data_IF_496361205414
#
_entry.id   IF_496361205414
#
_cell.length_a   1.000
_cell.length_b   1.000
_cell.length_c   1.000
_cell.angle_alpha   90.00
_cell.angle_beta   90.00
_cell.angle_gamma   90.00
#
_symmetry.space_group_name_H-M   'P 1'
#
loop_
_entity.id
_entity.type
_entity.pdbx_description
1 polymer ?
#
# COMPACT_ATOMS: atom_id res chain seq x y z
N UNK A 1 3.18 -33.53 12.80
CA UNK A 1 3.19 -32.20 13.25
C UNK A 1 1.68 -31.23 12.59
N UNK A 2 0.89 -31.09 13.61
CA UNK A 2 -0.67 -30.54 13.56
C UNK A 2 -0.08 -28.46 12.64
N UNK A 3 -0.24 -28.70 11.55
CA UNK A 3 -0.44 -27.36 11.24
C UNK A 3 -1.64 -26.77 11.45
N UNK A 4 -1.34 -25.66 12.39
CA UNK A 4 -2.86 -24.97 12.91
C UNK A 4 -3.12 -23.94 11.56
N UNK A 5 -4.27 -23.87 10.84
CA UNK A 5 -4.97 -22.75 10.50
C UNK A 5 -4.53 -21.85 11.11
N UNK A 6 -3.99 -20.90 9.44
CA UNK A 6 -3.90 -19.26 10.51
C UNK A 6 -5.12 -18.83 10.31
N UNK A 7 -5.97 -18.49 11.73
CA UNK A 7 -6.96 -17.74 11.70
C UNK A 7 -7.49 -16.96 10.73
N UNK A 8 -8.39 -16.61 9.56
CA UNK A 8 -8.93 -15.97 9.32
C UNK A 8 -9.14 -14.25 10.03
N UNK A 9 -8.20 -13.56 10.31
CA UNK A 9 -8.64 -12.19 11.00
C UNK A 9 -9.67 -11.25 10.19
N UNK A 10 -10.85 -11.62 10.42
CA UNK A 10 -12.02 -10.94 10.23
C UNK A 10 -11.79 -9.90 10.60
N UNK A 11 -11.32 -8.81 10.30
CA UNK A 11 -11.18 -7.08 10.75
C UNK A 11 -11.08 -6.34 9.49
N UNK A 12 -11.89 -6.90 8.58
CA UNK A 12 -12.43 -5.90 7.15
C UNK A 12 -11.55 -4.92 6.84
N UNK A 13 -10.34 -4.13 7.18
CA UNK A 13 -9.61 -3.46 6.29
C UNK A 13 -8.28 -3.74 6.63
N UNK A 14 -7.41 -4.01 5.25
CA UNK A 14 -5.92 -4.60 5.50
C UNK A 14 -5.28 -2.80 6.32
N UNK A 15 -4.83 -3.28 7.25
CA UNK A 15 -4.18 -2.04 8.49
C UNK A 15 -3.25 -1.02 7.09
N UNK A 16 -2.72 -1.84 6.07
CA UNK A 16 -2.12 -0.93 4.66
C UNK A 16 -3.18 0.05 4.16
N UNK A 17 -3.95 -0.72 3.70
CA UNK A 17 -5.41 0.42 2.88
C UNK A 17 -5.82 0.90 3.96
N UNK A 18 -6.15 1.07 5.26
CA UNK A 18 -6.73 2.21 5.84
C UNK A 18 -5.37 2.93 5.95
N UNK A 19 -4.26 3.01 6.27
CA UNK A 19 -3.51 3.85 6.14
C UNK A 19 -3.50 4.54 4.80
N UNK A 20 -3.13 3.80 3.75
CA UNK A 20 -3.11 4.50 2.35
C UNK A 20 -4.44 5.39 2.20
N UNK A 21 -5.45 4.87 2.59
CA UNK A 21 -6.89 6.13 2.39
C UNK A 21 -6.89 7.09 3.12
N UNK A 22 -6.23 7.00 4.35
CA UNK A 22 -5.83 8.34 4.78
C UNK A 22 -4.44 9.53 4.89
N UNK A 23 -3.92 8.60 4.14
CA UNK A 23 -2.93 9.09 3.27
C UNK A 23 -2.93 9.52 1.63
N UNK A 24 -4.24 9.15 1.12
CA UNK A 24 -4.57 9.77 -0.05
C UNK A 24 -3.47 9.13 -1.22
N UNK A 25 -2.53 7.91 -0.96
CA UNK A 25 -2.20 6.94 -1.58
C UNK A 25 -2.84 5.79 -2.00
N UNK A 26 -4.14 5.88 -1.95
CA UNK A 26 -5.18 4.64 -1.87
C UNK A 26 -4.90 4.47 -3.52
N UNK A 27 -5.13 5.70 -4.02
CA UNK A 27 -5.82 5.60 -5.80
C UNK A 27 -4.16 4.71 -6.39
N UNK A 28 -3.36 5.64 -6.53
CA UNK A 28 -1.73 5.07 -6.98
C UNK A 28 -1.44 3.37 -6.29
N UNK A 29 -2.27 2.86 -5.32
CA UNK A 29 -1.53 1.53 -5.04
C UNK A 29 -3.01 0.69 -6.12
N UNK A 30 -4.32 1.19 -6.23
CA UNK A 30 -4.91 0.60 -7.48
C UNK A 30 -4.13 0.95 -8.67
N UNK A 31 -3.90 1.84 -8.92
CA UNK A 31 -2.71 1.82 -10.21
C UNK A 31 -1.78 0.91 -10.78
N UNK A 32 -1.18 0.92 -9.27
CA UNK A 32 0.10 -0.07 -9.96
C UNK A 32 -0.59 -1.27 -9.53
N UNK A 33 -1.20 -1.68 -9.05
CA UNK A 33 -2.42 -3.48 -9.11
C UNK A 33 -2.89 -3.21 -10.60
N UNK A 34 -3.38 -2.44 -11.01
CA UNK A 34 -3.98 -2.92 -12.34
C UNK A 34 -2.92 -2.81 -13.18
N UNK A 35 -1.95 -1.87 -13.24
CA UNK A 35 -0.68 -2.26 -14.37
C UNK A 35 -0.34 -3.74 -14.07
N UNK A 36 -0.25 -4.03 -12.88
CA UNK A 36 0.56 -5.58 -12.58
C UNK A 36 -1.00 -6.26 -13.15
N UNK A 37 -2.11 -6.41 -12.72
CA UNK A 37 -2.64 -7.24 -13.31
C UNK A 37 -2.72 -7.47 -14.74
N UNK A 38 -2.71 -5.92 -15.87
CA UNK A 38 -2.64 -6.02 -16.80
C UNK A 38 -1.60 -6.40 -17.84
N UNK A 39 -0.73 -6.11 -17.39
CA UNK A 39 1.00 -6.65 -17.98
C UNK A 39 1.55 -7.66 -17.31
N UNK A 40 0.83 -8.36 -16.66
CA UNK A 40 1.75 -9.76 -15.88
C UNK A 40 3.16 -9.00 -15.16
N UNK A 41 3.50 -7.81 -15.33
CA UNK A 41 5.20 -7.86 -15.35
C UNK A 41 5.36 -6.14 -14.34
N UNK A 42 6.01 -6.42 -13.32
CA UNK A 42 6.05 -5.11 -12.22
C UNK A 42 6.85 -4.77 -13.08
N UNK A 43 8.02 -4.74 -13.53
CA UNK A 43 8.93 -3.91 -13.99
C UNK A 43 8.35 -2.73 -15.07
N UNK A 44 7.44 -3.07 -15.74
CA UNK A 44 7.35 -2.45 -16.73
C UNK A 44 6.37 -1.09 -15.93
N UNK A 45 5.79 -1.73 -14.70
CA UNK A 45 4.64 -0.40 -13.91
C UNK A 45 5.76 0.53 -13.18
N UNK A 46 7.42 0.64 -13.16
CA UNK A 46 7.93 1.24 -12.65
C UNK A 46 7.02 2.92 -12.15
N UNK A 47 6.80 3.33 -13.62
CA UNK A 47 6.14 5.10 -13.27
C UNK A 47 5.12 5.19 -12.23
N UNK A 48 3.95 4.16 -11.88
CA UNK A 48 3.09 4.00 -11.32
C UNK A 48 3.36 3.70 -10.04
N UNK A 49 4.60 2.97 -9.84
CA UNK A 49 5.56 2.26 -8.61
C UNK A 49 5.98 3.41 -7.95
N UNK A 50 6.76 4.33 -8.56
CA UNK A 50 7.79 5.59 -8.30
C UNK A 50 6.68 6.17 -7.81
N UNK A 51 5.51 6.78 -8.37
CA UNK A 51 4.44 8.01 -7.91
C UNK A 51 3.94 7.33 -6.59
N UNK A 52 3.30 6.17 -6.63
CA UNK A 52 2.79 5.31 -5.59
C UNK A 52 3.90 5.97 -4.04
N UNK A 53 5.47 5.11 -4.47
CA UNK A 53 6.53 5.51 -3.18
C UNK A 53 6.60 7.15 -3.17
N UNK A 54 6.41 8.05 -4.06
CA UNK A 54 6.41 9.78 -3.71
C UNK A 54 5.76 9.48 -2.71
N UNK A 55 4.31 9.16 -2.97
CA UNK A 55 3.02 9.61 -1.90
C UNK A 55 3.48 9.32 -0.65
N UNK A 56 3.67 7.79 -0.70
CA UNK A 56 4.13 6.86 0.75
C UNK A 56 5.39 8.03 1.37
N UNK A 57 6.11 8.34 0.62
CA UNK A 57 7.31 8.91 1.40
C UNK A 57 7.19 10.24 2.11
N UNK A 58 5.83 10.86 1.48
CA UNK A 58 5.17 12.27 1.87
C UNK A 58 4.37 11.99 3.56
N UNK A 59 3.80 11.19 2.90
CA UNK A 59 3.27 10.81 3.93
C UNK A 59 3.96 10.15 5.61
N UNK A 60 4.85 9.05 5.35
CA UNK A 60 5.80 9.19 6.37
C UNK A 60 6.83 9.97 6.76
N UNK A 61 7.07 10.99 6.09
CA UNK A 61 7.42 12.50 6.93
C UNK A 61 6.60 13.54 7.00
N UNK A 62 5.26 13.57 6.97
CA UNK A 62 4.26 14.45 7.58
C UNK A 62 4.37 13.44 8.96
N UNK A 63 3.94 11.95 9.33
CA UNK A 63 3.54 11.33 10.36
C UNK A 63 4.87 11.82 11.27
N UNK A 64 5.96 11.95 10.15
CA UNK A 64 7.22 12.00 11.52
C UNK A 64 7.18 13.18 11.95
N UNK A 65 7.07 13.98 11.45
CA UNK A 65 6.97 15.50 11.53
C UNK A 65 5.92 16.18 12.42
N UNK A 66 4.32 15.34 12.16
CA UNK A 66 3.50 15.61 13.53
C UNK A 66 3.85 14.68 14.82
N UNK A 67 5.04 13.42 14.82
CA UNK A 67 5.56 12.87 15.40
C UNK A 67 6.21 13.34 17.02
N UNK A 68 7.09 14.57 16.34
CA UNK A 68 7.54 15.63 17.09
C UNK A 68 7.30 16.36 17.49
N UNK A 69 6.17 16.83 17.18
CA UNK A 69 5.71 18.24 17.26
C UNK A 69 4.47 18.16 19.02
#
# INVERSE_FOLDING_TARGET
MTIKPREKFDNDDDPVESMLKRAGCLDLHYKVQECIATTKDWRKCQDEVNDFKECITKHKQEEFNKSKR
#
